data_IF_552974603998
#
_entry.id   IF_552974603998
#
_cell.length_a   1.000
_cell.length_b   1.000
_cell.length_c   1.000
_cell.angle_alpha   90.00
_cell.angle_beta   90.00
_cell.angle_gamma   90.00
#
_symmetry.space_group_name_H-M   'P 1'
#
loop_
_entity.id
_entity.type
_entity.pdbx_description
1 polymer ?
#
# COMPACT_ATOMS: atom_id res chain seq x y z
N UNK A 1 15.24 6.83 -38.58
CA UNK A 1 16.11 6.00 -38.14
C UNK A 1 16.08 6.12 -36.62
N UNK A 2 16.18 7.52 -36.49
CA UNK A 2 16.94 7.86 -34.54
C UNK A 2 15.34 7.23 -33.78
N UNK A 3 14.06 7.64 -33.74
CA UNK A 3 13.13 6.89 -32.80
C UNK A 3 13.02 5.99 -32.78
N UNK A 4 13.32 4.82 -34.13
CA UNK A 4 13.59 2.86 -33.56
C UNK A 4 14.76 2.39 -33.17
N UNK A 5 15.84 3.39 -33.33
CA UNK A 5 17.25 3.19 -32.30
C UNK A 5 16.72 3.21 -30.57
N UNK A 6 16.20 4.61 -30.83
CA UNK A 6 15.50 5.26 -29.20
C UNK A 6 14.81 4.15 -28.28
N UNK A 7 14.01 3.54 -29.50
CA UNK A 7 12.80 2.34 -29.23
C UNK A 7 13.62 1.45 -28.66
N UNK A 8 14.36 0.57 -29.67
CA UNK A 8 15.34 -0.47 -29.82
C UNK A 8 16.91 -0.40 -28.41
N UNK A 9 16.86 1.24 -28.21
CA UNK A 9 17.62 1.07 -27.09
C UNK A 9 16.96 1.18 -25.79
N UNK A 10 16.19 1.91 -25.28
CA UNK A 10 14.99 1.86 -24.55
C UNK A 10 15.19 0.66 -24.17
N UNK A 11 14.53 -0.39 -25.03
CA UNK A 11 14.13 -1.96 -24.28
C UNK A 11 15.43 -2.72 -24.00
N UNK A 12 16.37 -2.49 -24.57
CA UNK A 12 17.66 -3.40 -24.28
C UNK A 12 18.27 -2.89 -22.80
N UNK A 13 18.22 -1.32 -22.54
CA UNK A 13 18.58 -1.07 -21.28
C UNK A 13 17.59 -1.56 -20.32
N UNK A 14 15.52 -1.60 -20.63
CA UNK A 14 15.14 -2.48 -19.42
C UNK A 14 15.28 -3.89 -19.38
N UNK A 15 16.00 -4.47 -20.62
CA UNK A 15 16.43 -6.03 -20.28
C UNK A 15 17.55 -6.16 -19.25
N UNK A 16 18.27 -4.93 -19.59
CA UNK A 16 19.97 -4.75 -18.76
C UNK A 16 19.36 -4.82 -17.27
N UNK A 17 18.75 -4.21 -17.37
CA UNK A 17 18.05 -3.57 -15.65
C UNK A 17 17.99 -4.89 -15.06
N UNK A 18 16.65 -5.89 -15.35
CA UNK A 18 16.14 -6.43 -15.22
C UNK A 18 16.84 -8.05 -15.06
N UNK A 19 18.13 -7.79 -15.86
CA UNK A 19 18.97 -8.90 -16.09
C UNK A 19 20.15 -8.44 -14.26
N UNK A 20 20.70 -7.49 -14.53
CA UNK A 20 21.01 -7.11 -13.62
C UNK A 20 20.69 -6.78 -11.64
N UNK A 21 19.50 -6.36 -11.43
CA UNK A 21 18.84 -5.81 -10.50
C UNK A 21 17.71 -6.88 -10.62
N UNK A 22 16.76 -7.78 -11.51
CA UNK A 22 15.83 -8.42 -11.74
C UNK A 22 14.46 -7.36 -11.41
N UNK A 23 13.22 -8.25 -10.96
CA UNK A 23 11.90 -7.59 -11.09
C UNK A 23 11.83 -7.69 -9.48
N UNK A 24 11.51 -6.78 -8.65
CA UNK A 24 11.24 -6.67 -7.68
C UNK A 24 10.12 -6.59 -7.04
N UNK A 25 9.22 -6.91 -6.39
CA UNK A 25 7.70 -7.10 -5.89
C UNK A 25 7.27 -7.42 -4.46
N UNK A 26 5.91 -7.15 -3.98
CA UNK A 26 5.76 -7.48 -3.10
C UNK A 26 4.51 -8.90 -3.25
N UNK A 27 4.97 -9.83 -2.58
CA UNK A 27 4.24 -10.68 -2.48
C UNK A 27 2.74 -10.35 -1.90
N UNK A 28 1.75 -10.43 -2.32
CA UNK A 28 0.32 -10.16 -2.22
C UNK A 28 0.03 -11.02 -1.06
N UNK A 29 0.02 -12.05 -1.10
CA UNK A 29 -0.23 -13.40 -0.11
C UNK A 29 0.55 -13.09 1.44
N UNK A 30 1.55 -12.58 1.20
CA UNK A 30 2.85 -11.92 2.05
C UNK A 30 2.43 -10.86 2.81
N UNK A 31 1.66 -9.72 2.39
CA UNK A 31 1.25 -8.81 2.93
C UNK A 31 1.21 -9.23 4.51
N UNK A 32 1.84 -8.22 5.50
CA UNK A 32 1.77 -8.27 6.72
C UNK A 32 0.27 -7.60 7.84
N UNK A 33 -0.14 -7.00 6.98
CA UNK A 33 -1.15 -6.03 7.28
C UNK A 33 -2.50 -6.33 6.27
N UNK A 34 -2.23 -7.28 4.73
CA UNK A 34 -2.84 -7.39 4.62
C UNK A 34 -3.12 -5.73 3.46
N UNK A 35 -4.39 -5.77 2.86
CA UNK A 35 -4.84 -4.99 1.88
C UNK A 35 -5.52 -4.12 2.33
N UNK A 36 -5.61 -2.57 2.05
CA UNK A 36 -6.71 -1.68 2.51
C UNK A 36 -7.98 -1.06 0.99
N UNK A 37 -9.11 -1.41 0.90
CA UNK A 37 -9.92 -1.07 0.22
C UNK A 37 -11.01 0.04 -0.02
N UNK A 38 -10.84 0.83 -1.23
CA UNK A 38 -11.84 1.71 -1.48
C UNK A 38 -13.69 1.27 -1.23
N UNK A 39 -14.53 2.25 -1.09
CA UNK A 39 -16.14 1.79 -0.88
C UNK A 39 -16.38 0.72 -1.94
N UNK A 40 -15.92 0.84 -3.09
CA UNK A 40 -16.13 0.06 -4.14
C UNK A 40 -15.85 -1.48 -3.99
N UNK A 41 -15.03 -1.33 -3.35
CA UNK A 41 -14.64 -2.87 -3.27
C UNK A 41 -15.15 -3.26 -1.59
N UNK A 42 -15.21 -2.35 -0.60
CA UNK A 42 -16.16 -2.55 0.70
C UNK A 42 -17.56 -3.24 0.02
N UNK A 43 -18.08 -2.29 -0.53
CA UNK A 43 -19.34 -2.84 -1.19
C UNK A 43 -19.90 -4.07 -1.67
N UNK A 44 -18.57 -4.95 -2.40
CA UNK A 44 -18.32 -5.92 -2.70
C UNK A 44 -18.29 -6.93 -1.96
N UNK A 45 -18.12 -6.55 -0.55
CA UNK A 45 -17.68 -7.84 0.72
C UNK A 45 -16.13 -7.65 0.71
N UNK A 46 -15.45 -7.03 0.42
CA UNK A 46 -13.63 -6.85 1.06
C UNK A 46 -13.91 -6.31 1.86
N UNK A 47 -12.96 -6.36 3.24
CA UNK A 47 -12.88 -5.79 4.16
C UNK A 47 -11.38 -5.32 4.08
N UNK A 48 -10.95 -4.33 5.23
CA UNK A 48 -9.65 -3.97 5.19
C UNK A 48 -8.52 -4.73 6.32
N UNK A 49 -7.59 -5.41 5.53
CA UNK A 49 -7.22 -6.50 6.78
C UNK A 49 -6.89 -7.45 5.85
N UNK A 50 -7.97 -7.44 4.52
CA UNK A 50 -8.00 -8.91 4.08
C UNK A 50 -6.64 -8.94 3.32
N UNK A 51 -6.40 -10.45 3.18
CA UNK A 51 -4.86 -10.63 2.19
C UNK A 51 -5.81 -11.39 1.06
N UNK A 52 -5.54 -10.77 -0.07
CA UNK A 52 -5.93 -11.67 -1.74
C UNK A 52 -5.10 -12.80 -1.54
N UNK A 53 -5.58 -14.03 -2.14
CA UNK A 53 -5.35 -15.34 -1.94
C UNK A 53 -5.29 -15.58 -3.79
N UNK A 54 -6.41 -15.43 -3.90
CA UNK A 54 -6.67 -16.44 -5.65
C UNK A 54 -8.05 -15.62 -6.41
N UNK A 55 -8.07 -16.05 -7.61
CA UNK A 55 -9.39 -15.54 -8.43
C UNK A 55 -9.81 -16.52 -8.80
N UNK A 56 -11.29 -17.39 -8.81
CA UNK A 56 -11.48 -18.51 -9.83
C UNK A 56 -10.30 -19.99 -9.26
N UNK A 57 -9.38 -19.81 -8.13
CA UNK A 57 -8.46 -20.50 -7.67
C UNK A 57 -7.30 -20.23 -8.33
N UNK A 58 -7.04 -19.61 -9.05
CA UNK A 58 -5.73 -19.14 -10.04
C UNK A 58 -5.50 -18.10 -8.66
N UNK A 59 -3.90 -18.32 -8.53
CA UNK A 59 -3.79 -17.46 -7.04
C UNK A 59 -2.64 -15.87 -7.25
N UNK A 60 -3.02 -15.08 -6.89
CA UNK A 60 -2.53 -13.64 -7.17
C UNK A 60 -1.16 -13.77 -6.84
N UNK A 61 -0.19 -13.28 -7.64
CA UNK A 61 1.47 -13.21 -7.31
C UNK A 61 1.84 -11.76 -6.94
N UNK A 62 1.43 -10.71 -7.29
CA UNK A 62 1.47 -9.31 -7.08
C UNK A 62 0.12 -8.32 -7.47
N UNK A 63 0.13 -7.28 -6.34
CA UNK A 63 -0.52 -6.23 -6.79
C UNK A 63 -0.50 -5.08 -8.22
N UNK A 64 -1.25 -5.56 -9.60
CA UNK A 64 -1.16 -4.94 -10.18
C UNK A 64 -2.20 -4.68 -11.66
N UNK A 65 -1.81 -4.33 -12.72
CA UNK A 65 -3.19 -4.13 -13.36
C UNK A 65 -4.05 -5.37 -13.74
N UNK A 66 -2.97 -6.51 -14.09
CA UNK A 66 -3.57 -7.80 -14.20
C UNK A 66 -4.18 -8.31 -13.31
N UNK A 67 -3.95 -8.16 -12.16
CA UNK A 67 -4.68 -8.73 -10.95
C UNK A 67 -6.47 -7.81 -10.54
N UNK A 68 -5.93 -6.47 -11.02
CA UNK A 68 -7.25 -6.24 -11.49
C UNK A 68 -8.21 -6.69 -12.54
N UNK A 69 -7.85 -7.00 -13.37
CA UNK A 69 -8.74 -8.09 -14.44
C UNK A 69 -8.82 -8.94 -13.79
N UNK A 70 -8.14 -9.72 -13.51
CA UNK A 70 -8.36 -11.05 -12.89
C UNK A 70 -9.91 -11.01 -11.84
N UNK A 71 -9.69 -10.08 -10.70
CA UNK A 71 -10.81 -9.77 -9.85
C UNK A 71 -11.89 -9.78 -10.67
N UNK A 72 -12.50 -8.81 -11.44
CA UNK A 72 -12.95 -8.09 -12.45
C UNK A 72 -13.96 -9.37 -13.20
N UNK A 73 -13.05 -10.31 -13.48
CA UNK A 73 -13.94 -11.36 -14.70
C UNK A 73 -13.33 -12.63 -13.77
N UNK A 74 -13.79 -13.14 -12.44
CA UNK A 74 -13.63 -13.97 -11.48
C UNK A 74 -14.99 -13.91 -10.96
N UNK A 75 -15.65 -15.13 -10.97
CA UNK A 75 -16.84 -15.64 -10.25
C UNK A 75 -16.61 -15.16 -8.22
N UNK A 76 -15.79 -15.59 -8.00
CA UNK A 76 -14.88 -15.43 -6.28
C UNK A 76 -13.79 -15.10 -6.52
N UNK A 77 -13.38 -14.60 -5.46
CA UNK A 77 -11.85 -14.09 -4.83
C UNK A 77 -11.92 -14.40 -2.99
N UNK A 78 -10.96 -15.62 -3.25
CA UNK A 78 -10.21 -15.94 -2.18
C UNK A 78 -9.79 -14.91 -1.27
N UNK A 79 -9.97 -14.68 -0.50
CA UNK A 79 -9.23 -13.69 0.80
C UNK A 79 -8.69 -14.09 2.31
N UNK A 80 -7.87 -14.22 2.63
CA UNK A 80 -7.46 -14.39 4.38
C UNK A 80 -7.96 -13.37 5.12
N UNK A 81 -8.77 -13.73 5.80
CA UNK A 81 -9.41 -12.62 6.99
C UNK A 81 -9.52 -13.35 8.56
N UNK A 82 -8.88 -12.39 8.94
CA UNK A 82 -8.30 -13.01 10.27
C UNK A 82 -8.19 -14.44 10.84
N UNK A 83 -7.06 -14.95 9.91
CA UNK A 83 -6.64 -15.84 9.67
C UNK A 83 -7.34 -17.41 8.97
N UNK A 84 -8.76 -16.74 8.61
CA UNK A 84 -9.39 -17.90 7.97
C UNK A 84 -9.67 -17.53 6.07
N UNK A 85 -9.97 -18.55 5.29
CA UNK A 85 -10.45 -18.13 4.17
C UNK A 85 -11.49 -18.16 3.90
N UNK A 86 -12.20 -16.86 3.17
CA UNK A 86 -13.44 -16.18 3.09
C UNK A 86 -13.47 -15.98 1.23
N UNK A 87 -14.55 -16.64 0.86
CA UNK A 87 -15.26 -15.84 -0.15
C UNK A 87 -15.75 -15.01 -0.59
N UNK A 88 -15.11 -13.84 -1.12
CA UNK A 88 -15.99 -12.71 -1.81
C UNK A 88 -16.45 -12.88 -3.29
N UNK A 89 -17.67 -12.93 -3.47
CA UNK A 89 -18.39 -13.68 -4.64
C UNK A 89 -18.39 -11.85 -5.63
N UNK A 90 -18.05 -11.71 -6.79
CA UNK A 90 -17.58 -10.56 -7.50
C UNK A 90 -19.13 -10.38 -8.67
N UNK A 91 -19.88 -9.13 -8.50
CA UNK A 91 -20.74 -8.78 -9.30
C UNK A 91 -20.30 -9.18 -11.01
N UNK A 92 -21.08 -9.40 -11.62
CA UNK A 92 -21.08 -9.22 -13.32
C UNK A 92 -20.42 -7.62 -13.92
N UNK A 93 -21.10 -6.72 -13.26
CA UNK A 93 -20.72 -5.30 -13.29
C UNK A 93 -19.28 -4.90 -12.37
N UNK A 94 -18.58 -6.05 -12.41
CA UNK A 94 -17.30 -5.13 -11.37
C UNK A 94 -15.96 -4.60 -12.14
N UNK A 95 -16.09 -4.41 -13.39
CA UNK A 95 -15.16 -4.55 -14.58
C UNK A 95 -15.70 -2.48 -14.90
N UNK A 96 -17.07 -2.44 -14.59
CA UNK A 96 -17.17 -1.35 -14.56
C UNK A 96 -17.51 -0.22 -13.77
N UNK A 97 -17.81 -0.99 -12.70
CA UNK A 97 -17.23 -0.21 -11.05
C UNK A 97 -16.19 -0.16 -10.50
N UNK A 98 -15.38 -0.78 -11.31
CA UNK A 98 -13.33 -0.22 -11.34
C UNK A 98 -13.39 0.96 -12.01
N UNK A 99 -13.91 0.69 -13.51
CA UNK A 99 -13.59 2.08 -13.98
C UNK A 99 -15.14 3.31 -14.60
N UNK A 100 -15.77 3.37 -13.14
CA UNK A 100 -16.28 4.62 -12.63
C UNK A 100 -15.76 5.24 -11.55
N UNK A 101 -15.24 4.10 -10.65
CA UNK A 101 -14.27 4.84 -9.84
C UNK A 101 -12.62 5.83 -10.01
N UNK A 102 -12.86 6.83 -8.96
CA UNK A 102 -11.18 7.20 -9.64
C UNK A 102 -10.44 7.21 -8.64
N UNK A 103 -10.50 6.54 -7.63
CA UNK A 103 -10.09 5.86 -6.30
C UNK A 103 -9.47 4.47 -6.53
N UNK A 104 -8.22 4.02 -6.53
CA UNK A 104 -7.67 3.13 -6.52
C UNK A 104 -8.59 1.46 -5.92
N UNK A 105 -8.35 0.63 -6.01
CA UNK A 105 -9.36 -0.41 -5.73
C UNK A 105 -8.92 -0.82 -4.28
N UNK A 106 -7.69 -1.11 -3.92
CA UNK A 106 -7.12 -1.78 -2.77
C UNK A 106 -5.49 -0.96 -2.95
N UNK A 107 -5.30 -0.64 -1.99
CA UNK A 107 -3.41 -1.00 -1.25
C UNK A 107 -3.22 -1.13 -0.82
N UNK A 108 -2.05 -1.49 -0.23
CA UNK A 108 -1.23 -2.28 0.92
C UNK A 108 -1.09 -1.47 1.86
N UNK A 109 -1.72 -2.28 2.88
CA UNK A 109 -1.84 -1.51 4.76
C UNK A 109 -0.05 -2.00 4.69
N UNK A 110 0.41 -0.55 4.93
CA UNK A 110 1.69 -0.25 5.10
C UNK A 110 2.23 -0.73 6.63
N UNK A 111 3.15 -1.58 7.17
CA UNK A 111 3.49 -1.21 9.11
C UNK A 111 3.85 -0.07 9.36
N UNK A 112 3.49 0.96 10.28
CA UNK A 112 4.07 2.05 10.72
C UNK A 112 4.83 1.63 11.87
N UNK A 113 6.60 1.52 10.71
CA UNK A 113 7.86 1.13 12.46
C UNK A 113 8.31 2.52 12.16
N UNK A 114 8.53 3.32 13.39
CA UNK A 114 9.58 4.00 12.96
C UNK A 114 11.11 3.83 12.87
N UNK A 115 11.23 4.53 12.04
CA UNK A 115 13.21 4.55 12.11
C UNK A 115 14.00 5.61 12.27
N UNK A 116 13.52 6.70 12.34
CA UNK A 116 13.88 7.80 13.12
C UNK A 116 12.96 8.99 13.79
N UNK A 117 13.73 9.79 14.13
CA UNK A 117 12.91 11.03 15.01
C UNK A 117 13.21 12.34 14.80
N UNK A 118 12.50 13.33 14.23
CA UNK A 118 13.09 14.76 14.51
C UNK A 118 13.50 15.19 15.56
N UNK A 119 14.89 15.86 15.61
CA UNK A 119 14.91 16.57 17.19
C UNK A 119 14.23 17.06 17.97
N UNK A 120 13.81 16.97 19.14
CA UNK A 120 12.97 18.00 19.72
C UNK A 120 11.03 17.98 18.92
N UNK A 121 10.80 16.85 18.29
CA UNK A 121 9.59 16.58 17.45
C UNK A 121 8.79 16.19 18.76
N UNK A 122 7.65 16.21 18.43
CA UNK A 122 5.99 15.92 19.90
C UNK A 122 6.70 14.08 19.56
N UNK A 123 6.77 13.57 19.20
CA UNK A 123 6.56 12.25 19.21
C UNK A 123 8.10 11.64 20.02
N UNK A 124 9.68 12.46 19.69
CA UNK A 124 9.99 12.03 20.73
C UNK A 124 10.48 12.61 22.42
N UNK A 125 9.60 13.74 22.56
CA UNK A 125 9.31 14.55 23.51
C UNK A 125 8.14 13.55 24.52
N UNK A 126 7.19 12.74 23.64
CA UNK A 126 6.60 12.23 24.17
C UNK A 126 6.84 10.59 24.22
N UNK A 127 8.19 10.30 24.21
CA UNK A 127 9.05 8.80 24.54
C UNK A 127 8.70 7.94 22.94
N UNK A 128 8.36 8.38 22.36
CA UNK A 128 8.68 7.72 20.82
C UNK A 128 9.97 6.90 20.76
N UNK A 129 10.47 5.59 20.20
CA UNK A 129 11.74 5.69 19.88
C UNK A 129 12.08 4.16 18.40
N UNK A 130 13.03 4.51 17.67
CA UNK A 130 13.35 3.79 16.67
C UNK A 130 12.84 2.55 17.01
N UNK A 131 12.36 1.85 15.87
CA UNK A 131 12.01 0.79 16.15
C UNK A 131 10.33 0.58 16.20
N UNK A 132 9.76 0.93 16.98
CA UNK A 132 8.80 1.39 17.51
C UNK A 132 7.68 1.00 16.77
N UNK A 133 6.71 0.34 16.74
CA UNK A 133 5.55 -0.37 15.53
C UNK A 133 4.37 0.52 16.11
N UNK A 134 4.10 1.25 15.34
CA UNK A 134 2.49 2.01 15.81
C UNK A 134 1.51 1.68 15.42
N UNK A 135 0.67 1.20 16.23
CA UNK A 135 -0.46 -0.02 15.58
C UNK A 135 -1.55 0.24 15.78
N UNK A 136 -2.34 1.68 16.12
CA UNK A 136 -3.63 2.20 16.55
C UNK A 136 -3.60 3.35 16.69
N UNK A 137 -4.29 4.70 16.62
CA UNK A 137 -4.39 5.72 16.78
C UNK A 137 -5.63 6.12 17.68
N UNK A 138 -6.12 6.50 18.47
CA UNK A 138 -6.72 6.50 19.79
C UNK A 138 -7.93 5.12 19.65
N UNK A 139 -7.41 4.31 19.61
CA UNK A 139 -7.79 2.99 19.49
C UNK A 139 -8.30 1.94 18.79
N UNK A 140 -7.92 3.08 17.52
CA UNK A 140 -8.52 2.24 16.08
C UNK A 140 -7.25 1.67 15.53
N UNK A 141 -7.00 0.46 15.08
CA UNK A 141 -6.28 0.14 14.55
C UNK A 141 -6.02 0.65 12.90
N UNK A 142 -4.22 1.04 12.88
CA UNK A 142 -3.46 1.70 11.90
C UNK A 142 -3.03 1.17 11.47
N UNK A 143 -2.00 1.44 9.95
CA UNK A 143 -1.56 1.20 9.02
C UNK A 143 -0.79 3.10 9.02
N UNK A 144 0.87 2.96 7.65
CA UNK A 144 1.32 4.22 7.77
C UNK A 144 0.15 4.86 7.21
N UNK A 145 -0.24 4.38 5.73
CA UNK A 145 -0.76 5.53 4.91
C UNK A 145 -2.14 6.02 5.47
N UNK A 146 -2.72 4.98 6.46
CA UNK A 146 -4.36 5.35 7.28
C UNK A 146 -3.93 6.94 8.14
N UNK A 147 -2.63 5.99 8.61
CA UNK A 147 -2.45 7.76 9.88
C UNK A 147 -1.97 8.76 9.18
N UNK A 148 -1.86 8.68 8.00
CA UNK A 148 -1.35 10.19 6.85
C UNK A 148 -2.65 10.75 6.69
N UNK A 149 -3.55 9.84 6.29
CA UNK A 149 -4.77 10.38 5.96
C UNK A 149 -5.70 10.68 7.01
N UNK A 150 -5.46 9.86 8.22
CA UNK A 150 -6.57 10.39 9.71
C UNK A 150 -6.07 11.75 10.14
N UNK A 151 -4.35 12.17 10.09
CA UNK A 151 -4.03 12.99 10.26
C UNK A 151 -4.63 14.47 9.59
N UNK A 152 -4.08 14.36 7.94
CA UNK A 152 -4.95 15.07 6.51
C UNK A 152 -6.48 15.54 7.45
N UNK A 153 -7.06 14.11 7.56
CA UNK A 153 -8.93 14.62 8.16
C UNK A 153 -9.23 15.85 9.41
N UNK A 154 -8.25 15.11 10.21
CA UNK A 154 -8.10 16.00 11.69
C UNK A 154 -7.55 17.73 11.22
N UNK A 155 -6.45 17.84 10.44
CA UNK A 155 -6.33 18.99 9.72
C UNK A 155 -7.56 19.84 8.99
N UNK A 156 -8.23 18.97 8.17
CA UNK A 156 -8.97 19.95 7.70
C UNK A 156 -10.58 19.87 8.02
N UNK A 157 -10.75 19.21 9.06
CA UNK A 157 -11.85 19.55 10.18
C UNK A 157 -11.57 20.02 11.30
N UNK A 158 -10.15 20.52 11.98
CA UNK A 158 -9.74 21.06 12.80
C UNK A 158 -10.46 22.10 13.80
N UNK A 159 -11.43 23.24 12.75
CA UNK A 159 -12.30 24.10 13.08
C UNK A 159 -13.92 23.39 14.03
N UNK A 160 -14.09 22.83 13.38
CA UNK A 160 -15.10 21.78 13.68
C UNK A 160 -15.17 20.94 14.90
N UNK A 161 -13.57 20.37 15.10
CA UNK A 161 -13.74 19.46 16.27
C UNK A 161 -13.57 20.49 17.17
N UNK A 162 -12.95 21.51 17.17
CA UNK A 162 -12.65 22.34 18.58
C UNK A 162 -13.71 23.32 18.73
N UNK A 163 -14.79 23.40 18.00
CA UNK A 163 -16.14 23.40 18.46
C UNK A 163 -16.83 22.88 18.85
N UNK A 164 -16.65 21.28 18.75
CA UNK A 164 -17.62 19.76 19.83
C UNK A 164 -16.40 19.66 21.20
N UNK A 165 -15.64 20.70 21.29
CA UNK A 165 -14.69 20.84 22.36
C UNK A 165 -13.40 19.60 21.99
N UNK A 166 -13.23 19.01 21.20
CA UNK A 166 -12.19 17.99 20.92
C UNK A 166 -11.04 18.86 20.40
N UNK A 167 -9.95 18.80 20.81
CA UNK A 167 -8.22 19.02 20.57
C UNK A 167 -7.97 18.53 19.31
N UNK A 168 -8.41 19.08 17.87
CA UNK A 168 -7.82 18.56 16.82
C UNK A 168 -5.99 17.43 17.00
N UNK A 169 -5.42 18.23 17.48
CA UNK A 169 -4.10 17.86 17.56
C UNK A 169 -3.77 16.46 18.73
N UNK A 170 -4.87 16.53 19.91
CA UNK A 170 -4.64 15.70 20.83
C UNK A 170 -4.48 14.46 19.96
N UNK A 171 -3.90 13.47 20.36
CA UNK A 171 -3.69 12.09 19.40
C UNK A 171 -3.40 10.97 20.55
N UNK A 172 -4.22 9.99 20.86
CA UNK A 172 -3.16 9.03 21.42
C UNK A 172 -2.82 7.11 20.57
N UNK A 173 -1.46 7.11 20.77
CA UNK A 173 -0.66 6.06 19.87
C UNK A 173 -0.78 4.77 20.63
N UNK A 174 -1.26 3.70 20.18
CA UNK A 174 -0.70 2.59 20.64
C UNK A 174 0.10 1.73 20.04
N UNK A 175 1.43 0.95 20.25
CA UNK A 175 2.44 1.11 19.63
C UNK A 175 3.10 -0.49 20.73
N UNK A 176 4.00 -1.11 19.64
CA UNK A 176 4.60 -2.45 20.07
C UNK A 176 6.18 -1.98 20.25
N UNK A 177 6.86 -2.01 21.57
CA UNK A 177 8.35 -2.03 21.58
C UNK A 177 8.67 -3.29 22.14
N UNK A 178 9.52 -4.33 21.40
CA UNK A 178 10.35 -5.07 21.66
C UNK A 178 9.34 -6.65 22.19
N UNK A 179 8.06 -6.59 21.24
CA UNK A 179 7.02 -7.17 21.75
C UNK A 179 5.95 -6.59 22.84
N UNK A 180 6.42 -5.65 23.45
CA UNK A 180 5.64 -5.09 24.40
C UNK A 180 4.51 -4.35 23.86
N UNK A 181 3.16 -4.44 24.08
CA UNK A 181 2.33 -3.40 23.77
C UNK A 181 2.11 -2.06 25.11
N UNK A 182 1.89 -0.80 24.17
CA UNK A 182 2.03 0.25 25.37
C UNK A 182 1.15 1.93 24.47
N UNK A 183 0.83 2.37 25.66
CA UNK A 183 -0.05 3.45 24.52
C UNK A 183 0.85 4.88 25.30
N UNK A 184 0.72 5.85 24.49
CA UNK A 184 1.13 6.94 24.82
C UNK A 184 0.17 8.10 24.09
N UNK A 185 -0.05 9.48 24.95
CA UNK A 185 -0.52 10.20 24.00
C UNK A 185 -0.25 11.60 24.02
N UNK A 186 0.14 12.22 22.79
CA UNK A 186 0.55 13.94 22.92
C UNK A 186 -0.46 14.70 21.72
N UNK A 187 0.73 15.95 21.97
CA UNK A 187 -0.36 16.50 20.58
C UNK A 187 0.83 16.42 19.35
N UNK A 188 0.22 16.88 18.19
CA UNK A 188 0.94 17.04 17.33
C UNK A 188 1.49 18.38 17.17
N UNK A 189 2.20 18.88 16.23
CA UNK A 189 2.81 20.11 15.80
C UNK A 189 1.20 21.10 14.98
N UNK A 190 1.47 22.52 14.95
CA UNK A 190 0.66 23.31 13.99
C UNK A 190 0.22 22.56 12.68
N UNK A 191 1.06 22.05 11.83
CA UNK A 191 0.58 21.31 10.89
C UNK A 191 0.59 19.68 11.03
N UNK A 192 0.07 19.29 11.97
CA UNK A 192 -0.64 18.05 12.41
C UNK A 192 0.40 17.08 12.06
N UNK A 193 1.77 17.09 12.33
CA UNK A 193 2.87 16.03 12.15
C UNK A 193 3.43 15.41 13.97
N UNK A 194 3.94 14.67 13.82
CA UNK A 194 4.56 14.05 14.80
C UNK A 194 5.83 13.91 15.23
N UNK A 195 6.28 14.17 13.87
CA UNK A 195 7.87 14.09 13.87
C UNK A 195 8.72 12.80 13.18
N UNK A 196 8.04 12.10 12.89
CA UNK A 196 8.78 10.86 12.36
C UNK A 196 9.07 9.98 11.42
N UNK A 197 10.17 9.59 10.94
CA UNK A 197 10.20 9.10 9.99
C UNK A 197 9.63 7.56 10.13
N UNK A 198 9.23 7.17 9.16
CA UNK A 198 8.95 5.66 9.15
C UNK A 198 9.77 4.95 8.24
N UNK A 199 10.20 3.71 8.94
CA UNK A 199 10.89 2.94 8.20
C UNK A 199 10.45 2.60 6.61
N UNK A 200 11.56 2.63 5.32
CA UNK A 200 10.78 2.74 4.37
C UNK A 200 10.17 1.06 3.99
N UNK A 201 9.44 1.21 2.64
CA UNK A 201 8.76 0.38 2.28
C UNK A 201 9.47 -1.48 2.33
N UNK A 202 10.63 -1.33 1.63
CA UNK A 202 11.52 -2.55 1.51
C UNK A 202 12.18 -2.94 3.26
N UNK A 203 11.98 -2.23 4.00
CA UNK A 203 12.35 -3.03 5.40
C UNK A 203 11.24 -3.35 6.07
N UNK A 204 10.02 -3.41 5.35
CA UNK A 204 8.78 -3.68 6.61
C UNK A 204 7.74 -3.96 5.93
N UNK A 205 7.87 -4.22 3.91
CA UNK A 205 7.29 -5.34 3.94
C UNK A 205 8.10 -6.27 3.05
N UNK A 206 7.58 -7.62 2.72
CA UNK A 206 8.51 -8.67 2.24
C UNK A 206 8.57 -8.62 0.73
N UNK A 207 9.50 -8.26 0.26
CA UNK A 207 9.65 -7.86 -1.12
C UNK A 207 10.81 -9.21 -1.67
N UNK A 208 10.11 -9.49 -3.17
CA UNK A 208 10.37 -10.75 -3.60
C UNK A 208 11.66 -10.20 -5.01
N UNK A 209 12.34 -10.36 -5.36
CA UNK A 209 13.13 -10.69 -6.35
C UNK A 209 13.58 -11.28 -7.46
N UNK A 210 12.78 -11.19 -8.14
CA UNK A 210 12.47 -12.53 -9.22
C UNK A 210 13.64 -11.89 -10.55
N UNK A 211 14.76 -12.81 -10.82
CA UNK A 211 15.95 -12.79 -11.48
C UNK A 211 15.88 -13.60 -12.46
N UNK A 212 16.21 -13.09 -13.61
CA UNK A 212 16.44 -13.25 -14.69
C UNK A 212 17.58 -13.23 -15.05
N UNK A 213 18.28 -14.72 -15.84
CA UNK A 213 19.13 -15.04 -16.81
C UNK A 213 19.17 -14.38 -18.04
N UNK A 214 20.56 -13.70 -18.43
CA UNK A 214 21.06 -13.03 -19.55
C UNK A 214 19.87 -13.13 -20.94
N UNK A 215 19.50 -14.22 -21.46
CA UNK A 215 18.50 -14.46 -22.15
C UNK A 215 17.15 -14.36 -21.81
N UNK A 216 16.86 -14.55 -21.10
CA UNK A 216 15.48 -14.57 -20.29
C UNK A 216 15.20 -13.06 -20.30
N UNK A 217 16.09 -11.96 -19.98
CA UNK A 217 16.08 -10.91 -19.47
C UNK A 217 15.83 -9.84 -20.87
N UNK A 218 15.66 -10.42 -21.97
CA UNK A 218 15.36 -9.65 -23.49
C UNK A 218 13.74 -9.98 -23.64
N UNK A 219 12.86 -10.77 -23.14
CA UNK A 219 11.36 -10.86 -23.71
C UNK A 219 11.02 -10.13 -22.27
N UNK A 220 11.18 -10.49 -20.82
CA UNK A 220 10.60 -9.40 -19.99
C UNK A 220 11.06 -8.55 -20.45
N UNK A 221 12.09 -7.18 -20.41
CA UNK A 221 12.73 -6.16 -21.18
C UNK A 221 11.25 -5.59 -21.89
N UNK A 222 11.17 -6.59 -22.81
CA UNK A 222 10.67 -5.53 -23.62
C UNK A 222 8.79 -5.52 -23.37
N UNK A 223 8.26 -6.90 -22.07
CA UNK A 223 7.17 -6.68 -21.82
C UNK A 223 7.37 -5.92 -20.56
N UNK A 224 7.91 -5.22 -20.19
CA UNK A 224 8.42 -4.17 -19.11
C UNK A 224 8.37 -2.89 -20.14
N UNK A 225 8.78 -2.71 -21.18
CA UNK A 225 8.81 -1.14 -21.93
C UNK A 225 7.59 -0.74 -22.86
N UNK A 226 6.92 -2.32 -23.08
CA UNK A 226 5.32 -2.36 -23.36
C UNK A 226 4.67 -1.69 -22.57
N UNK A 227 4.98 -2.46 -21.34
CA UNK A 227 3.74 -2.14 -20.09
C UNK A 227 3.79 -0.79 -19.30
N UNK A 228 4.97 -0.17 -19.73
CA UNK A 228 5.46 0.94 -19.29
C UNK A 228 5.05 2.20 -20.23
N UNK A 229 5.28 2.24 -21.45
CA UNK A 229 4.51 2.83 -22.31
C UNK A 229 2.96 2.84 -22.42
N UNK A 230 2.23 1.78 -22.30
CA UNK A 230 0.67 1.51 -21.94
C UNK A 230 0.35 2.29 -20.62
N UNK A 231 1.41 2.50 -19.76
CA UNK A 231 0.54 2.89 -18.85
C UNK A 231 1.02 4.47 -19.01
N UNK A 232 1.78 4.86 -19.39
CA UNK A 232 1.95 6.71 -19.83
C UNK A 232 0.98 7.04 -21.03
N UNK A 233 0.52 5.91 -22.08
CA UNK A 233 -0.48 6.57 -23.17
C UNK A 233 -1.73 5.90 -21.99
N UNK A 234 -2.16 5.26 -21.12
CA UNK A 234 -3.35 4.86 -20.16
C UNK A 234 -3.55 6.56 -19.19
N UNK A 235 -2.41 7.01 -18.86
CA UNK A 235 -2.83 8.37 -17.67
C UNK A 235 -2.55 9.97 -18.84
N UNK A 236 -2.56 9.93 -19.89
CA UNK A 236 -2.83 11.04 -21.06
C UNK A 236 -3.74 10.91 -21.09
N UNK A 237 -5.33 10.44 -20.95
CA UNK A 237 -6.69 10.42 -21.47
C UNK A 237 -7.11 11.28 -19.68
#
# INVERSE_FOLDING_TARGET
GGVLFNFLLALFIYSMILFTWGDQYIKIQEAPLGMQFNETAKAVGFVDGDVLLSADGVEFLRYDADLLSQIADAREVSVLRGGQKVSVYIPEDMMQRLMADSVRFADYRVPYVVDSLSVNSQAALAGLMPGDSVIALNGAPISYYEFLEEMGKRRKNAAALEKEGVDPRQITLTYVRKGVMDTLTMSTDSTFRIGVYARSLSRVMPMVTKEYGFFESFPAGVQLGVKTLKGYVGNMK
#
